data_IF_240746982495
#
_entry.id   IF_240746982495
#
_cell.length_a   1.000
_cell.length_b   1.000
_cell.length_c   1.000
_cell.angle_alpha   90.00
_cell.angle_beta   90.00
_cell.angle_gamma   90.00
#
_symmetry.space_group_name_H-M   'P 1'
#
loop_
_entity.id
_entity.type
_entity.pdbx_description
1 polymer ?
#
# COMPACT_ATOMS: atom_id res chain seq x y z
N UNK A 1 19.88 14.40 -18.28
CA UNK A 1 18.71 14.19 -19.20
C UNK A 1 18.01 12.56 -18.68
N UNK A 2 18.74 11.66 -19.78
CA UNK A 2 18.23 10.82 -19.26
C UNK A 2 17.86 9.43 -18.23
N UNK A 3 18.71 10.01 -17.49
CA UNK A 3 18.78 9.07 -16.19
C UNK A 3 17.40 9.99 -15.54
N UNK A 4 17.70 11.29 -15.51
CA UNK A 4 16.61 11.59 -14.64
C UNK A 4 15.06 11.77 -15.54
N UNK A 5 15.31 11.60 -16.83
CA UNK A 5 13.74 11.08 -17.44
C UNK A 5 13.17 9.84 -16.72
N UNK A 6 14.34 8.71 -16.42
CA UNK A 6 14.13 7.27 -16.29
C UNK A 6 13.36 7.88 -14.59
N UNK A 7 14.01 8.23 -13.84
CA UNK A 7 13.83 8.83 -12.36
C UNK A 7 12.44 8.96 -11.96
N UNK A 8 12.16 10.09 -13.21
CA UNK A 8 10.68 10.77 -13.11
C UNK A 8 9.66 9.79 -13.73
N UNK A 9 9.74 9.36 -14.56
CA UNK A 9 8.96 8.20 -14.90
C UNK A 9 8.62 6.76 -13.74
N UNK A 10 9.76 6.38 -13.53
CA UNK A 10 9.63 5.63 -12.00
C UNK A 10 9.14 5.93 -10.52
N UNK A 11 9.06 7.57 -10.46
CA UNK A 11 8.57 8.12 -9.27
C UNK A 11 7.04 8.73 -9.72
N UNK A 12 6.89 9.07 -10.91
CA UNK A 12 5.54 9.45 -11.53
C UNK A 12 4.19 9.29 -10.85
N UNK A 13 4.25 7.88 -10.42
CA UNK A 13 3.00 7.76 -9.24
C UNK A 13 3.05 7.46 -7.93
N UNK A 14 4.06 8.08 -7.61
CA UNK A 14 4.48 7.94 -6.04
C UNK A 14 4.45 9.44 -5.15
N UNK A 15 5.02 10.85 -6.22
CA UNK A 15 5.52 11.87 -5.28
C UNK A 15 4.08 12.58 -6.12
N UNK A 16 4.00 14.21 -5.72
CA UNK A 16 3.13 15.27 -5.84
C UNK A 16 3.74 15.85 -7.46
N UNK A 17 3.15 16.67 -8.01
CA UNK A 17 3.34 17.43 -8.71
C UNK A 17 4.42 16.80 -10.33
N UNK A 18 3.81 15.90 -10.58
CA UNK A 18 4.11 15.23 -12.10
C UNK A 18 5.53 15.45 -12.50
N UNK A 19 6.58 14.85 -11.92
CA UNK A 19 8.21 14.64 -12.41
C UNK A 19 8.12 14.44 -14.02
N UNK A 20 7.23 14.24 -14.64
CA UNK A 20 7.01 14.18 -16.05
C UNK A 20 6.31 14.58 -17.23
N UNK A 21 5.82 16.02 -15.90
CA UNK A 21 4.77 17.24 -16.80
C UNK A 21 6.22 18.21 -16.59
N UNK A 22 6.81 18.61 -15.46
CA UNK A 22 8.37 18.90 -15.43
C UNK A 22 9.36 18.98 -16.16
N UNK A 23 9.12 17.54 -17.27
CA UNK A 23 10.39 17.49 -17.64
C UNK A 23 9.81 17.28 -19.54
N UNK A 24 8.65 17.87 -19.81
CA UNK A 24 8.01 18.20 -20.90
C UNK A 24 9.69 18.92 -22.08
N UNK A 25 10.17 19.83 -21.61
CA UNK A 25 11.07 20.51 -22.39
C UNK A 25 12.71 19.80 -22.62
N UNK A 26 12.80 18.57 -21.80
CA UNK A 26 13.53 17.60 -22.28
C UNK A 26 13.27 16.51 -23.35
N UNK A 27 11.95 16.27 -23.27
CA UNK A 27 10.92 15.52 -24.70
C UNK A 27 11.32 16.16 -26.37
N UNK A 28 10.81 17.27 -26.00
CA UNK A 28 11.09 18.74 -27.20
C UNK A 28 12.65 18.53 -27.75
N UNK A 29 13.76 18.81 -26.51
CA UNK A 29 14.84 18.67 -26.52
C UNK A 29 15.55 17.05 -27.70
N UNK A 30 14.75 15.97 -27.20
CA UNK A 30 15.34 14.93 -28.38
C UNK A 30 14.49 15.12 -29.32
N UNK A 31 13.24 15.61 -29.16
CA UNK A 31 12.56 15.76 -30.82
C UNK A 31 13.61 16.38 -31.65
N UNK A 32 13.66 17.40 -31.10
CA UNK A 32 14.48 18.56 -32.34
C UNK A 32 15.87 17.60 -33.01
N UNK A 33 16.20 17.03 -31.58
CA UNK A 33 17.57 16.13 -32.08
C UNK A 33 17.11 14.66 -33.39
N UNK A 34 16.14 14.52 -33.80
CA UNK A 34 15.30 13.05 -34.30
C UNK A 34 15.66 12.30 -33.61
N UNK A 35 15.68 12.10 -32.19
CA UNK A 35 16.11 11.01 -31.34
C UNK A 35 14.86 10.23 -30.53
N UNK A 36 14.91 9.05 -30.05
CA UNK A 36 13.89 8.51 -29.18
C UNK A 36 14.03 9.18 -27.98
N UNK A 37 12.73 9.35 -27.53
CA UNK A 37 12.28 9.86 -26.15
C UNK A 37 12.79 8.83 -25.07
N UNK A 38 14.00 8.82 -23.79
CA UNK A 38 14.02 8.11 -23.07
C UNK A 38 12.85 7.75 -22.19
N UNK A 39 11.84 7.11 -22.25
CA UNK A 39 10.86 6.18 -21.04
C UNK A 39 10.84 5.39 -20.69
N UNK A 40 11.90 5.12 -20.19
CA UNK A 40 12.15 3.94 -19.77
C UNK A 40 11.79 3.69 -18.10
N UNK A 41 11.60 2.77 -17.53
CA UNK A 41 11.42 2.77 -15.90
C UNK A 41 12.37 1.94 -15.63
N UNK A 42 12.70 2.12 -14.26
CA UNK A 42 13.82 1.52 -13.68
C UNK A 42 12.88 0.50 -13.34
N UNK A 43 12.66 -0.40 -13.38
CA UNK A 43 11.79 -1.50 -12.92
C UNK A 43 12.49 -2.21 -11.80
N UNK A 44 13.63 -2.35 -11.16
CA UNK A 44 13.99 -2.68 -9.98
C UNK A 44 13.82 -1.58 -9.12
N UNK A 45 13.86 -0.53 -8.96
CA UNK A 45 13.65 0.23 -7.81
C UNK A 45 11.68 0.55 -8.10
N UNK A 46 11.09 0.36 -9.24
CA UNK A 46 10.04 0.30 -9.11
C UNK A 46 8.75 -0.79 -7.99
N UNK A 47 9.95 -2.42 -8.56
CA UNK A 47 9.58 -3.23 -7.53
C UNK A 47 10.04 -2.87 -6.22
N UNK A 48 10.83 -2.48 -5.42
CA UNK A 48 11.47 -2.39 -4.44
C UNK A 48 10.36 -1.04 -3.97
N UNK A 49 9.82 -0.28 -4.57
CA UNK A 49 8.78 0.85 -4.01
C UNK A 49 7.71 -0.34 -4.02
N UNK A 50 6.58 -0.97 -4.66
CA UNK A 50 5.74 -1.42 -4.74
C UNK A 50 5.91 -2.82 -3.55
N UNK A 51 7.09 -3.44 -3.28
CA UNK A 51 7.46 -4.05 -2.04
C UNK A 51 7.39 -3.91 -0.86
N UNK A 52 7.89 -2.38 -0.75
CA UNK A 52 7.54 -1.24 0.57
C UNK A 52 6.18 -0.92 0.69
N UNK A 53 5.27 -0.67 0.06
CA UNK A 53 3.94 0.04 0.12
C UNK A 53 2.99 -1.32 0.23
N UNK A 54 3.51 -2.54 -0.38
CA UNK A 54 2.52 -3.48 0.12
C UNK A 54 2.57 -3.86 1.76
N UNK A 55 4.13 -3.83 2.38
CA UNK A 55 4.80 -4.31 3.44
C UNK A 55 3.58 -3.52 4.13
N UNK A 56 3.72 -1.61 4.19
CA UNK A 56 3.07 -1.06 4.68
C UNK A 56 1.70 -1.04 5.07
N UNK A 57 0.82 -1.33 3.83
CA UNK A 57 -0.25 -1.74 4.03
C UNK A 57 -0.98 -2.98 4.82
N UNK A 58 0.28 -3.87 4.67
CA UNK A 58 -0.09 -5.20 5.48
C UNK A 58 -0.17 -4.42 7.33
N UNK A 59 1.07 -3.78 7.37
CA UNK A 59 0.84 -3.38 8.74
C UNK A 59 -0.17 -2.32 9.18
N UNK A 60 -0.53 -1.66 8.57
CA UNK A 60 -1.59 -0.86 8.84
C UNK A 60 -3.14 -1.92 9.31
N UNK A 61 -3.32 -2.24 8.03
CA UNK A 61 -3.91 -3.80 8.11
C UNK A 61 -4.44 -4.62 9.23
N UNK A 62 -3.50 -5.40 9.49
CA UNK A 62 -2.89 -5.82 11.28
C UNK A 62 -3.14 -5.57 11.92
N UNK A 63 -2.81 -3.92 12.52
CA UNK A 63 -2.78 -3.00 13.41
C UNK A 63 -4.16 -2.82 13.45
N UNK A 64 -5.68 -2.59 12.73
CA UNK A 64 -6.84 -2.38 12.71
C UNK A 64 -7.29 -3.37 12.61
N UNK A 65 -7.08 -4.70 12.57
CA UNK A 65 -7.46 -5.95 12.20
C UNK A 65 -7.38 -6.26 14.26
N UNK A 66 -6.52 -6.48 14.95
CA UNK A 66 -6.29 -6.71 15.72
C UNK A 66 -7.13 -5.93 17.05
N UNK A 67 -6.90 -4.69 16.57
CA UNK A 67 -8.24 -3.40 17.05
C UNK A 67 -9.96 -4.18 17.20
N UNK A 68 -9.89 -4.43 16.05
CA UNK A 68 -11.35 -4.60 15.81
C UNK A 68 -11.10 -6.09 16.26
N UNK A 69 -10.61 -6.76 16.38
CA UNK A 69 -10.95 -8.15 17.15
C UNK A 69 -11.26 -8.02 18.42
N UNK A 70 -10.08 -7.00 19.68
CA UNK A 70 -9.95 -7.15 20.65
C UNK A 70 -11.56 -6.07 20.75
N UNK A 71 -12.21 -5.25 20.60
CA UNK A 71 -12.98 -4.59 19.87
C UNK A 71 -14.17 -5.59 20.18
N UNK A 72 -14.50 -6.81 19.56
CA UNK A 72 -15.15 -7.74 18.93
C UNK A 72 -15.54 -8.76 20.39
N UNK A 73 -14.36 -8.84 20.76
CA UNK A 73 -14.61 -9.94 21.95
C UNK A 73 -14.94 -9.12 23.49
N UNK A 74 -14.33 -8.20 23.06
CA UNK A 74 -15.13 -7.41 24.52
C UNK A 74 -16.79 -6.75 24.26
N UNK A 75 -17.22 -6.67 23.22
CA UNK A 75 -18.51 -6.57 22.91
C UNK A 75 -19.36 -8.11 23.33
N UNK A 76 -18.93 -8.57 22.41
CA UNK A 76 -19.34 -10.21 22.57
C UNK A 76 -19.90 -10.55 23.68
N UNK A 77 -18.45 -10.66 24.86
CA UNK A 77 -18.50 -10.89 26.24
C UNK A 77 -20.33 -9.60 27.14
N UNK A 78 -19.54 -8.52 26.99
CA UNK A 78 -20.64 -7.98 27.27
C UNK A 78 -22.22 -7.87 26.30
N UNK A 79 -22.21 -8.23 25.61
CA UNK A 79 -23.50 -8.66 24.56
C UNK A 79 -24.20 -10.49 25.48
N UNK A 80 -23.33 -11.11 25.52
CA UNK A 80 -23.06 -12.58 26.35
C UNK A 80 -23.74 -12.03 27.66
N UNK A 81 -23.28 -11.49 28.64
CA UNK A 81 -24.02 -10.95 30.05
C UNK A 81 -25.25 -10.18 30.17
N UNK A 82 -25.51 -9.55 28.75
CA UNK A 82 -26.74 -8.60 29.13
C UNK A 82 -27.86 -8.73 27.91
N UNK A 83 -27.55 -9.77 27.14
CA UNK A 83 -28.76 -10.03 26.09
C UNK A 83 -29.92 -10.90 27.21
N UNK A 84 -31.12 -10.18 26.58
CA UNK A 84 -32.84 -11.30 26.61
C UNK A 84 -32.60 -12.81 26.27
N UNK A 85 -32.75 -13.96 27.02
CA UNK A 85 -33.09 -15.44 26.66
C UNK A 85 -33.50 -15.58 25.30
N UNK A 86 -34.04 -15.27 24.43
CA UNK A 86 -34.69 -15.01 23.86
C UNK A 86 -33.37 -15.08 22.18
N UNK A 87 -32.37 -14.12 22.57
CA UNK A 87 -31.46 -13.71 21.70
C UNK A 87 -30.62 -14.53 21.28
N UNK A 88 -30.14 -15.20 20.25
CA UNK A 88 -29.09 -15.32 19.74
C UNK A 88 -27.67 -15.37 20.43
N UNK A 89 -26.90 -16.29 20.81
CA UNK A 89 -25.01 -16.37 21.34
C UNK A 89 -24.71 -15.20 20.30
N UNK A 90 -23.33 -14.80 20.50
CA UNK A 90 -22.58 -14.19 20.07
C UNK A 90 -21.86 -14.73 19.09
N UNK A 91 -22.01 -14.58 17.70
CA UNK A 91 -21.02 -15.39 16.31
C UNK A 91 -19.49 -15.81 16.91
N UNK A 92 -19.28 -17.06 17.07
CA UNK A 92 -17.76 -17.62 17.43
C UNK A 92 -17.42 -17.48 15.86
N UNK A 93 -16.10 -16.47 16.19
CA UNK A 93 -14.95 -16.16 14.91
C UNK A 93 -13.54 -17.00 15.48
N UNK A 94 -12.99 -17.34 14.45
CA UNK A 94 -11.72 -17.98 14.71
C UNK A 94 -10.53 -16.95 13.87
N UNK A 95 -10.30 -16.19 14.83
CA UNK A 95 -9.53 -14.98 14.51
C UNK A 95 -7.84 -15.45 14.15
N UNK A 96 -7.30 -15.33 13.09
CA UNK A 96 -5.80 -15.96 12.37
C UNK A 96 -5.01 -14.91 13.94
N UNK A 97 -3.69 -15.40 13.65
CA UNK A 97 -2.84 -14.16 14.48
C UNK A 97 -2.41 -13.48 12.97
N UNK A 98 -2.55 -11.88 13.33
CA UNK A 98 -2.31 -10.98 12.00
C UNK A 98 -0.61 -10.56 12.35
N UNK A 99 0.07 -11.06 11.84
CA UNK A 99 1.27 -10.39 12.05
C UNK A 99 1.43 -9.21 11.64
N UNK A 100 1.87 -8.35 12.54
CA UNK A 100 1.90 -6.69 12.85
C UNK A 100 3.13 -6.46 12.34
N UNK A 101 4.47 -7.89 12.44
CA UNK A 101 5.83 -6.56 11.58
C UNK A 101 5.56 -6.41 10.32
N UNK A 102 5.99 -5.22 9.70
CA UNK A 102 6.55 -5.21 8.08
C UNK A 102 6.97 -5.95 7.19
N UNK A 103 8.20 -7.44 8.08
CA UNK A 103 8.50 -8.31 7.38
C UNK A 103 7.79 -8.82 6.75
N UNK A 104 6.43 -9.34 7.63
CA UNK A 104 5.49 -10.38 7.10
C UNK A 104 4.69 -10.66 5.78
N UNK A 105 5.03 -9.53 5.42
CA UNK A 105 4.55 -9.76 3.89
C UNK A 105 5.46 -10.58 3.42
N UNK A 106 6.51 -10.61 3.43
CA UNK A 106 7.27 -11.68 2.51
C UNK A 106 6.92 -13.44 3.10
N UNK A 107 6.54 -13.76 4.22
CA UNK A 107 5.40 -15.19 4.47
C UNK A 107 4.69 -15.28 3.79
#
# INVERSE_FOLDING_TARGET
>A
MVELKRAGATCEPYVQGSPLSLMAGIDAYFVALKQPVPNTVDERTRDSIGKLIKQHAAYICSTKLVKAQNNYISAAASYMDNKPAEWPDAPWIDFPQWCQDPACAEY
#
